data_IF_868444152567
#
_entry.id   IF_868444152567
#
_cell.length_a   1.000
_cell.length_b   1.000
_cell.length_c   1.000
_cell.angle_alpha   90.00
_cell.angle_beta   90.00
_cell.angle_gamma   90.00
#
_symmetry.space_group_name_H-M   'P 1'
#
loop_
_entity.id
_entity.type
_entity.pdbx_description
1 polymer ?
#
# COMPACT_ATOMS: atom_id res chain seq x y z
N UNK A 1 78.02 33.07 -6.18
CA UNK A 1 77.71 32.42 -6.75
C UNK A 1 76.74 31.32 -5.95
N UNK A 2 75.71 31.45 -6.48
CA UNK A 2 73.88 31.51 -6.53
C UNK A 2 73.10 29.94 -6.42
N UNK A 3 73.19 29.73 -5.34
CA UNK A 3 72.44 28.26 -5.51
C UNK A 3 70.79 28.43 -5.25
N UNK A 4 70.36 28.77 -6.95
CA UNK A 4 68.46 28.43 -6.52
C UNK A 4 67.71 27.36 -5.78
N UNK A 5 67.05 28.14 -4.91
CA UNK A 5 65.93 26.50 -4.38
C UNK A 5 64.78 26.44 -4.75
N UNK A 6 64.53 25.66 -5.13
CA UNK A 6 63.60 25.12 -6.34
C UNK A 6 62.26 24.36 -5.10
N UNK A 7 61.46 25.33 -4.80
CA UNK A 7 60.44 25.19 -4.08
C UNK A 7 59.33 24.28 -4.77
N UNK A 8 58.83 22.81 -4.04
CA UNK A 8 58.05 21.67 -4.76
C UNK A 8 56.56 21.78 -3.86
N UNK A 9 55.83 22.73 -4.79
CA UNK A 9 54.59 22.27 -3.81
C UNK A 9 53.87 21.34 -4.31
N UNK A 10 53.76 20.67 -3.06
CA UNK A 10 53.06 19.59 -3.51
C UNK A 10 51.67 19.54 -3.01
N UNK A 11 50.45 19.99 -4.25
CA UNK A 11 49.04 20.19 -4.19
C UNK A 11 48.20 18.87 -3.74
N UNK A 12 48.29 18.72 -2.48
CA UNK A 12 47.45 17.42 -2.01
C UNK A 12 46.09 17.46 -2.45
N UNK A 13 45.40 17.01 -3.51
CA UNK A 13 44.09 16.82 -3.86
C UNK A 13 43.53 16.29 -2.64
N UNK A 14 42.81 16.51 -2.34
CA UNK A 14 41.74 15.79 -1.29
C UNK A 14 40.80 15.67 -1.94
N UNK A 15 40.57 13.86 -2.45
CA UNK A 15 39.06 13.90 -3.38
C UNK A 15 38.44 13.15 -1.98
N UNK A 16 37.30 14.45 -2.09
CA UNK A 16 36.29 13.48 -1.68
C UNK A 16 35.92 12.85 -2.10
N UNK A 17 35.86 11.84 -1.54
CA UNK A 17 35.19 10.78 -2.28
C UNK A 17 33.86 10.62 -1.48
N UNK A 18 32.80 11.38 -2.13
CA UNK A 18 31.75 11.05 -1.83
C UNK A 18 31.07 9.62 -2.41
N UNK A 19 31.24 9.08 -0.95
CA UNK A 19 30.49 7.36 -1.19
C UNK A 19 28.76 7.58 -1.37
N UNK A 20 28.67 7.00 -2.85
CA UNK A 20 27.49 6.47 -3.20
C UNK A 20 27.10 5.77 -1.99
N UNK A 21 25.96 5.97 -1.55
CA UNK A 21 25.38 5.16 -0.26
C UNK A 21 25.43 3.30 -0.91
N UNK A 22 26.01 2.95 0.17
CA UNK A 22 26.51 1.58 -0.40
C UNK A 22 24.95 0.72 -0.77
N UNK A 23 24.41 -0.12 -1.39
CA UNK A 23 23.21 -0.45 -1.45
C UNK A 23 22.96 -1.01 -0.74
N UNK A 24 24.06 -2.39 0.28
CA UNK A 24 23.93 -2.40 1.71
C UNK A 24 23.39 -1.75 3.13
N UNK A 25 23.18 -0.21 2.66
CA UNK A 25 22.75 0.63 3.83
C UNK A 25 21.44 0.81 3.75
N UNK A 26 20.94 0.84 2.42
CA UNK A 26 19.03 1.19 2.02
C UNK A 26 18.87 -0.03 2.63
N UNK A 27 19.12 -1.09 2.18
CA UNK A 27 18.48 -2.44 2.74
C UNK A 27 17.96 -2.86 3.99
N UNK A 28 19.01 -2.24 4.40
CA UNK A 28 18.93 -2.39 6.42
C UNK A 28 18.55 -1.15 6.86
N UNK A 29 18.62 -0.18 6.34
CA UNK A 29 17.60 1.41 6.40
C UNK A 29 16.11 0.58 6.46
N UNK A 30 15.95 0.27 5.13
CA UNK A 30 14.23 -0.07 5.44
C UNK A 30 13.76 -1.47 6.34
N UNK A 31 14.57 -2.27 6.66
CA UNK A 31 14.60 -3.68 7.33
C UNK A 31 14.32 -2.68 8.87
N UNK A 32 15.43 -1.85 9.01
CA UNK A 32 15.37 -0.78 10.67
C UNK A 32 14.01 -0.37 10.75
N UNK A 33 13.50 0.06 9.37
CA UNK A 33 12.59 1.20 9.87
C UNK A 33 10.81 0.20 9.58
N UNK A 34 11.24 -1.04 9.30
CA UNK A 34 10.17 -1.95 9.08
C UNK A 34 10.11 -2.80 10.77
N UNK A 35 11.07 -2.99 11.43
CA UNK A 35 11.26 -3.50 12.56
C UNK A 35 10.53 -2.56 13.42
N UNK A 36 10.83 -1.04 13.70
CA UNK A 36 10.14 0.13 14.06
C UNK A 36 8.39 -0.05 13.94
N UNK A 37 8.01 0.00 12.54
CA UNK A 37 6.65 0.24 12.18
C UNK A 37 5.82 -1.70 12.78
N UNK A 38 6.92 -2.28 13.12
CA UNK A 38 6.07 -3.42 13.60
C UNK A 38 6.10 -3.55 15.28
N UNK A 39 7.33 -2.85 15.79
CA UNK A 39 7.28 -2.60 17.23
C UNK A 39 5.94 -1.82 17.68
N UNK A 40 6.02 -0.54 16.90
CA UNK A 40 4.90 0.64 17.00
C UNK A 40 3.18 -0.11 16.98
N UNK A 41 3.29 -0.90 15.89
CA UNK A 41 2.00 -1.51 15.57
C UNK A 41 1.67 -2.99 16.74
N UNK A 42 2.21 -3.74 17.06
CA UNK A 42 2.18 -4.53 18.21
C UNK A 42 1.68 -3.94 19.73
N UNK A 43 2.89 -2.54 19.67
CA UNK A 43 2.34 -1.86 21.09
C UNK A 43 1.35 -1.16 21.34
N UNK A 44 0.76 -0.40 20.09
CA UNK A 44 -0.02 0.44 20.41
C UNK A 44 -1.99 -0.20 19.79
N UNK A 45 -1.77 -0.88 18.63
CA UNK A 45 -2.78 -1.53 18.12
C UNK A 45 -2.82 -2.62 18.20
N UNK A 46 -2.46 -3.78 18.65
CA UNK A 46 -2.74 -4.83 18.92
C UNK A 46 -3.82 -5.45 20.24
N UNK A 47 -3.22 -4.80 20.97
CA UNK A 47 -3.85 -4.97 22.13
C UNK A 47 -5.46 -4.46 21.97
N UNK A 48 -6.17 -2.97 21.27
CA UNK A 48 -7.23 -2.90 21.36
C UNK A 48 -7.79 -3.99 19.87
N UNK A 49 -7.24 -3.75 19.41
CA UNK A 49 -7.57 -5.12 18.15
C UNK A 49 -7.93 -5.91 18.62
N UNK A 50 -7.26 -6.79 19.23
CA UNK A 50 -7.50 -8.08 19.70
C UNK A 50 -8.71 -8.23 20.88
N UNK A 51 -8.87 -6.94 21.97
CA UNK A 51 -10.17 -6.50 22.93
C UNK A 51 -11.41 -6.26 21.95
N UNK A 52 -11.48 -5.66 21.00
CA UNK A 52 -12.41 -5.25 20.43
C UNK A 52 -12.92 -5.86 19.49
N UNK A 53 -12.04 -7.61 18.89
CA UNK A 53 -12.75 -8.84 18.20
C UNK A 53 -12.84 -9.83 19.71
N UNK A 54 -12.36 -9.91 20.51
CA UNK A 54 -12.84 -11.18 21.31
C UNK A 54 -11.66 -12.10 21.13
N UNK A 55 -10.54 -11.95 21.38
CA UNK A 55 -9.52 -12.60 20.68
C UNK A 55 -8.56 -12.86 22.09
N UNK A 56 -8.51 -13.58 22.63
CA UNK A 56 -7.38 -14.28 23.60
C UNK A 56 -6.17 -14.54 23.04
N UNK A 57 -6.11 -15.47 21.83
CA UNK A 57 -4.95 -15.43 21.54
C UNK A 57 -5.11 -15.73 20.01
N UNK A 58 -4.23 -15.18 18.77
CA UNK A 58 -4.06 -15.11 17.31
C UNK A 58 -3.54 -15.90 16.83
N UNK A 59 -3.40 -16.99 16.13
CA UNK A 59 -2.27 -17.86 15.60
C UNK A 59 -2.14 -17.52 14.50
N UNK A 60 -0.81 -17.45 13.94
CA UNK A 60 -0.31 -17.16 12.26
C UNK A 60 0.62 -18.38 11.78
N UNK A 61 0.01 -18.83 10.95
CA UNK A 61 0.78 -20.31 10.16
C UNK A 61 1.08 -20.24 9.12
N UNK A 62 2.36 -20.50 9.38
CA UNK A 62 3.21 -20.70 7.60
C UNK A 62 3.98 -21.87 7.77
N UNK A 63 4.47 -22.35 6.61
CA UNK A 63 5.63 -22.92 6.07
C UNK A 63 6.38 -23.23 4.85
N UNK A 64 7.40 -23.62 4.53
CA UNK A 64 7.78 -22.94 3.45
C UNK A 64 7.28 -23.42 2.16
N UNK A 65 7.33 -22.96 1.20
CA UNK A 65 6.43 -22.33 0.01
C UNK A 65 5.37 -22.22 0.21
N UNK A 66 4.32 -21.55 1.68
CA UNK A 66 3.17 -21.01 1.42
C UNK A 66 3.50 -20.12 2.76
N UNK A 67 3.14 -19.05 2.32
CA UNK A 67 3.34 -18.03 2.97
C UNK A 67 2.07 -17.34 3.10
N UNK A 68 1.98 -16.74 4.87
CA UNK A 68 0.88 -15.80 4.88
C UNK A 68 0.61 -14.66 4.26
N UNK A 69 -0.28 -13.98 3.98
CA UNK A 69 0.08 -12.63 3.29
C UNK A 69 0.05 -11.61 4.30
N UNK A 70 0.46 -11.63 5.69
CA UNK A 70 1.07 -10.88 6.48
C UNK A 70 2.29 -10.82 6.59
N UNK A 71 3.35 -12.25 6.32
CA UNK A 71 4.50 -12.15 6.91
C UNK A 71 5.44 -11.54 6.73
N UNK A 72 5.54 -10.17 5.80
CA UNK A 72 6.04 -9.10 5.73
C UNK A 72 5.75 -8.45 6.95
N UNK A 73 4.38 -8.10 7.70
CA UNK A 73 4.07 -7.23 8.31
C UNK A 73 4.20 -7.97 9.83
N UNK A 74 4.88 -9.27 10.10
CA UNK A 74 4.79 -10.10 11.22
C UNK A 74 6.63 -10.18 11.17
N UNK A 75 7.27 -10.30 10.14
CA UNK A 75 8.67 -9.92 9.77
C UNK A 75 8.89 -11.53 8.97
N UNK A 76 9.94 -11.23 8.35
CA UNK A 76 10.36 -12.39 7.20
C UNK A 76 11.41 -13.20 8.14
N UNK A 77 11.15 -14.32 8.13
CA UNK A 77 12.38 -15.64 9.33
C UNK A 77 12.44 -16.74 8.17
N UNK A 78 13.04 -17.57 8.03
CA UNK A 78 13.20 -18.65 7.76
C UNK A 78 11.64 -19.78 8.60
N UNK A 79 10.95 -20.12 7.69
CA UNK A 79 10.24 -20.92 7.95
C UNK A 79 10.57 -22.57 7.50
N UNK A 80 11.18 -23.91 8.42
CA UNK A 80 10.68 -25.10 8.27
C UNK A 80 9.22 -25.52 7.33
N UNK A 81 9.69 -26.73 7.93
CA UNK A 81 8.18 -27.52 7.85
C UNK A 81 6.88 -26.86 8.19
N UNK A 82 6.83 -26.41 9.42
CA UNK A 82 5.76 -25.30 10.18
C UNK A 82 6.41 -24.48 11.00
N UNK A 83 5.69 -23.17 11.20
CA UNK A 83 5.89 -22.04 11.66
C UNK A 83 4.93 -21.17 12.08
N UNK A 84 5.01 -20.60 13.61
CA UNK A 84 3.44 -20.27 13.72
C UNK A 84 3.91 -18.78 14.69
N UNK A 85 3.48 -18.02 14.17
CA UNK A 85 3.51 -16.46 14.79
C UNK A 85 2.45 -16.76 16.09
N UNK A 86 2.74 -16.56 17.76
CA UNK A 86 1.29 -16.63 18.07
C UNK A 86 1.36 -15.04 18.98
N UNK A 87 0.45 -14.77 19.19
CA UNK A 87 0.34 -13.25 20.26
C UNK A 87 -0.44 -13.45 21.26
N UNK A 88 -0.80 -13.52 22.43
CA UNK A 88 -1.33 -13.68 23.16
C UNK A 88 -1.96 -12.69 24.29
N UNK A 89 -2.92 -12.17 24.36
CA UNK A 89 -3.52 -10.99 25.03
C UNK A 89 -3.45 -11.32 26.42
N UNK A 90 -2.77 -9.92 27.31
CA UNK A 90 -2.62 -10.07 28.52
C UNK A 90 -3.63 -8.56 28.50
N UNK A 91 -4.66 -8.52 28.64
CA UNK A 91 -5.18 -6.56 28.61
C UNK A 91 -4.23 -5.95 28.32
N UNK A 92 -3.68 -5.15 28.39
CA UNK A 92 -2.99 -3.82 27.85
C UNK A 92 -1.64 -4.00 26.87
N UNK A 93 -1.53 -5.25 27.15
CA UNK A 93 -0.32 -5.71 26.36
C UNK A 93 -0.54 -6.92 25.50
N UNK A 94 0.42 -7.52 24.96
CA UNK A 94 0.33 -8.56 23.80
C UNK A 94 1.57 -9.29 23.91
N UNK A 95 1.44 -10.91 24.92
CA UNK A 95 2.83 -11.88 24.66
C UNK A 95 2.42 -12.24 23.47
N UNK A 96 4.21 -12.28 22.68
CA UNK A 96 4.49 -12.37 21.00
C UNK A 96 5.65 -13.08 21.36
N UNK A 97 5.22 -14.80 20.44
CA UNK A 97 5.80 -15.91 20.11
C UNK A 97 6.27 -16.68 18.72
N UNK A 98 7.15 -16.64 18.55
CA UNK A 98 7.58 -17.16 17.37
C UNK A 98 8.05 -18.84 17.37
N UNK A 99 7.60 -20.05 17.09
CA UNK A 99 7.57 -20.88 17.31
C UNK A 99 8.05 -21.67 15.36
N UNK A 100 9.40 -22.51 15.33
CA UNK A 100 9.35 -23.22 14.34
C UNK A 100 9.90 -22.51 13.20
N UNK A 101 10.28 -21.00 13.53
CA UNK A 101 10.98 -20.00 12.84
C UNK A 101 12.21 -19.75 13.40
N UNK A 102 13.04 -19.37 12.41
CA UNK A 102 14.55 -18.68 12.55
C UNK A 102 14.60 -17.58 12.01
N UNK A 103 15.82 -16.91 12.43
CA UNK A 103 16.77 -16.13 11.16
C UNK A 103 17.08 -14.54 11.88
N UNK A 104 18.40 -14.42 11.94
CA UNK A 104 19.32 -13.68 12.98
C UNK A 104 18.33 -12.12 12.84
N UNK A 105 17.75 -11.82 11.44
CA UNK A 105 17.17 -9.88 11.17
C UNK A 105 15.70 -10.31 12.14
N UNK A 106 14.77 -11.38 12.26
CA UNK A 106 13.90 -11.34 13.00
C UNK A 106 14.47 -11.35 14.31
N UNK A 107 14.91 -11.98 14.84
CA UNK A 107 15.40 -11.93 16.42
C UNK A 107 15.84 -10.27 16.46
N UNK A 108 16.94 -10.06 15.92
CA UNK A 108 17.21 -8.64 16.06
C UNK A 108 16.19 -7.79 15.95
N UNK A 109 15.45 -7.52 15.45
CA UNK A 109 14.08 -6.51 15.69
C UNK A 109 13.60 -6.63 17.15
N UNK A 110 13.57 -6.99 17.71
CA UNK A 110 13.55 -7.44 19.39
C UNK A 110 11.90 -7.16 19.70
N UNK A 111 11.09 -7.77 18.53
CA UNK A 111 9.44 -7.27 19.01
C UNK A 111 8.75 -8.72 19.52
N UNK A 112 9.52 -9.94 19.61
CA UNK A 112 8.72 -11.13 20.23
C UNK A 112 9.99 -11.52 21.19
N UNK A 113 8.61 -11.77 22.45
CA UNK A 113 9.42 -11.96 23.96
C UNK A 113 9.99 -13.71 24.32
N UNK A 114 9.40 -14.06 22.71
CA UNK A 114 9.66 -16.16 22.94
C UNK A 114 10.02 -16.35 21.37
N UNK A 115 11.17 -17.34 21.43
CA UNK A 115 11.56 -17.96 20.13
C UNK A 115 11.44 -19.85 20.39
N UNK A 116 10.62 -20.17 20.01
CA UNK A 116 10.64 -22.12 20.60
C UNK A 116 10.36 -22.55 19.50
N UNK A 117 10.43 -24.16 19.62
CA UNK A 117 10.07 -24.88 18.00
C UNK A 117 9.02 -25.42 18.09
N UNK A 118 8.63 -25.55 16.80
CA UNK A 118 7.22 -25.81 16.19
C UNK A 118 6.22 -26.86 17.33
N UNK A 119 7.12 -27.68 17.50
CA UNK A 119 6.58 -28.87 18.81
C UNK A 119 6.06 -28.61 19.68
N UNK A 120 6.38 -27.03 20.41
CA UNK A 120 6.07 -26.20 21.86
C UNK A 120 4.78 -25.71 21.30
N UNK A 121 4.23 -25.77 20.05
CA UNK A 121 2.78 -24.44 20.10
C UNK A 121 1.78 -25.62 21.04
N UNK A 122 1.64 -26.74 20.80
CA UNK A 122 0.64 -27.20 21.83
C UNK A 122 0.57 -27.02 23.97
N UNK A 123 1.88 -26.98 24.25
CA UNK A 123 2.24 -27.19 25.25
C UNK A 123 1.76 -25.01 25.61
N UNK A 124 2.51 -24.54 24.59
CA UNK A 124 2.45 -23.60 24.80
C UNK A 124 1.16 -22.70 24.63
N UNK A 125 0.36 -23.13 23.54
CA UNK A 125 -1.72 -22.88 23.95
C UNK A 125 -1.98 -23.24 25.14
N UNK A 126 -1.60 -24.00 25.61
CA UNK A 126 -1.85 -24.94 26.77
C UNK A 126 -1.52 -24.56 27.95
N UNK A 127 -0.88 -23.67 27.97
CA UNK A 127 -0.28 -23.13 29.70
C UNK A 127 -0.93 -21.64 29.64
N UNK A 128 -1.53 -21.42 28.39
CA UNK A 128 -2.14 -20.12 28.31
C UNK A 128 -3.82 -19.82 28.58
N UNK A 129 -3.90 -21.41 28.07
CA UNK A 129 -5.58 -21.83 28.22
C UNK A 129 -6.48 -20.58 27.57
N UNK A 130 -6.41 -20.24 26.43
CA UNK A 130 -6.93 -19.13 25.73
C UNK A 130 -8.34 -19.93 25.29
N UNK A 131 -9.58 -18.98 25.79
CA UNK A 131 -10.97 -19.33 25.23
C UNK A 131 -11.22 -18.78 23.54
N UNK A 132 -10.64 -18.42 22.82
CA UNK A 132 -10.87 -17.73 21.57
C UNK A 132 -9.10 -17.49 20.71
N UNK A 133 -9.29 -18.33 20.11
CA UNK A 133 -8.23 -18.38 19.07
C UNK A 133 -8.58 -18.06 17.75
N UNK A 134 -8.03 -17.01 17.64
CA UNK A 134 -7.96 -16.45 15.72
C UNK A 134 -7.40 -17.32 15.19
N UNK A 135 -7.60 -17.25 13.78
CA UNK A 135 -6.83 -18.04 12.70
C UNK A 135 -7.17 -17.25 11.59
N UNK A 136 -5.87 -17.22 10.26
CA UNK A 136 -6.20 -16.09 9.12
C UNK A 136 -7.08 -17.44 8.47
N UNK A 137 -8.29 -17.20 8.90
CA UNK A 137 -9.94 -17.65 7.60
C UNK A 137 -10.83 -16.40 7.66
N UNK A 138 -11.21 -16.44 6.25
CA UNK A 138 -11.92 -15.24 6.06
C UNK A 138 -12.90 -15.23 4.54
N UNK A 139 -13.62 -14.71 4.84
CA UNK A 139 -15.11 -14.99 3.65
C UNK A 139 -14.64 -13.98 2.80
N UNK A 140 -14.69 -12.83 3.33
CA UNK A 140 -14.81 -11.45 2.09
C UNK A 140 -13.39 -10.64 2.14
N UNK A 141 -12.20 -11.07 2.87
CA UNK A 141 -11.00 -10.38 3.21
C UNK A 141 -9.79 -11.45 2.56
N UNK A 142 -9.11 -11.19 1.66
CA UNK A 142 -8.43 -12.42 1.06
C UNK A 142 -6.70 -12.38 1.64
N UNK A 143 -6.45 -10.88 1.81
CA UNK A 143 -5.53 -10.72 2.76
C UNK A 143 -5.51 -11.29 4.39
N UNK A 144 -6.23 -11.85 4.60
CA UNK A 144 -6.90 -12.20 6.24
C UNK A 144 -6.97 -14.05 5.64
N UNK A 145 -7.30 -14.28 5.28
CA UNK A 145 -7.20 -15.83 4.11
C UNK A 145 -6.12 -16.65 4.15
N UNK A 146 -5.07 -16.66 4.79
CA UNK A 146 -3.97 -17.30 4.76
C UNK A 146 -3.31 -18.24 5.26
N UNK A 147 -4.67 -19.28 5.75
CA UNK A 147 -4.12 -20.35 6.66
C UNK A 147 -5.14 -21.27 5.52
N UNK A 148 -4.46 -22.22 4.57
CA UNK A 148 -4.94 -23.49 3.75
C UNK A 148 -5.74 -24.34 4.37
N UNK A 149 -6.24 -25.09 3.93
CA UNK A 149 -7.66 -26.40 4.39
C UNK A 149 -6.95 -27.61 5.39
N UNK A 150 -5.66 -27.80 4.67
CA UNK A 150 -4.13 -28.67 5.47
C UNK A 150 -3.48 -28.50 6.16
N UNK A 151 -3.09 -26.91 6.59
CA UNK A 151 -3.00 -26.21 7.31
C UNK A 151 -4.14 -25.83 8.68
N UNK A 152 -5.16 -26.15 8.54
CA UNK A 152 -5.98 -25.66 9.34
C UNK A 152 -6.34 -26.76 9.85
N UNK A 153 -6.28 -27.93 9.31
CA UNK A 153 -6.99 -29.41 9.78
C UNK A 153 -5.64 -29.89 10.66
N UNK A 154 -4.49 -29.40 10.12
CA UNK A 154 -3.17 -30.19 11.16
C UNK A 154 -2.97 -29.36 12.83
N UNK A 155 -3.37 -27.98 12.06
CA UNK A 155 -3.29 -26.89 13.64
C UNK A 155 -4.66 -27.23 14.44
N UNK A 156 -5.87 -27.93 14.06
CA UNK A 156 -6.36 -28.19 15.01
C UNK A 156 -6.26 -29.58 15.52
N UNK A 157 -5.52 -30.13 14.69
CA UNK A 157 -4.79 -32.11 15.47
C UNK A 157 -3.93 -31.63 16.13
N UNK A 158 -3.09 -30.59 16.01
CA UNK A 158 -1.63 -30.51 17.13
C UNK A 158 -2.25 -29.84 18.26
N UNK A 159 -3.46 -28.92 18.00
CA UNK A 159 -3.99 -28.12 19.79
C UNK A 159 -5.09 -29.31 20.05
N UNK A 160 -5.20 -29.85 19.63
CA UNK A 160 -6.16 -30.78 20.66
C UNK A 160 -7.79 -30.28 20.71
N UNK A 161 -7.84 -30.30 22.18
CA UNK A 161 -8.83 -29.85 22.55
C UNK A 161 -9.19 -28.27 22.09
N UNK A 162 -7.70 -27.54 22.23
CA UNK A 162 -8.25 -26.15 22.03
C UNK A 162 -8.32 -26.15 20.57
N UNK A 163 -8.32 -27.13 19.57
CA UNK A 163 -8.72 -26.88 18.23
C UNK A 163 -9.81 -26.35 17.92
N UNK A 164 -11.14 -26.54 18.91
CA UNK A 164 -12.02 -26.56 18.78
C UNK A 164 -12.86 -24.64 19.32
N UNK A 165 -11.55 -24.38 19.98
CA UNK A 165 -11.62 -22.69 20.16
C UNK A 165 -11.00 -22.24 18.84
N UNK A 166 -10.66 -22.32 17.74
CA UNK A 166 -10.38 -22.02 16.59
C UNK A 166 -11.88 -20.67 15.85
N UNK A 167 -11.09 -19.41 15.88
CA UNK A 167 -12.52 -18.77 15.08
C UNK A 167 -11.81 -18.16 13.78
N UNK A 168 -12.11 -17.33 12.74
CA UNK A 168 -11.68 -16.49 12.13
C UNK A 168 -11.60 -15.32 12.61
N UNK A 169 -9.88 -14.95 12.36
CA UNK A 169 -9.83 -13.63 13.01
C UNK A 169 -9.74 -12.96 11.74
N UNK A 170 -10.66 -12.78 10.45
CA UNK A 170 -10.83 -11.61 9.42
C UNK A 170 -11.10 -9.98 10.10
N UNK A 171 -11.81 -10.14 11.35
CA UNK A 171 -12.15 -8.33 11.37
C UNK A 171 -10.98 -7.84 12.58
N UNK A 172 -10.74 -8.76 13.03
CA UNK A 172 -9.66 -8.41 13.78
C UNK A 172 -8.21 -8.03 12.61
N UNK A 173 -7.77 -9.15 11.65
CA UNK A 173 -6.78 -8.76 10.58
C UNK A 173 -7.22 -7.42 10.12
N UNK A 174 -8.36 -7.27 9.71
CA UNK A 174 -8.93 -5.96 9.62
C UNK A 174 -8.23 -4.49 10.09
N UNK A 175 -8.94 -4.63 11.55
CA UNK A 175 -8.75 -3.46 12.52
C UNK A 175 -7.45 -3.54 12.74
N UNK A 176 -6.43 -4.31 12.83
CA UNK A 176 -5.26 -3.94 13.18
C UNK A 176 -4.36 -3.43 11.97
N UNK A 177 -4.79 -4.17 10.49
CA UNK A 177 -4.50 -3.35 9.26
C UNK A 177 -4.90 -2.32 9.25
N UNK A 178 -5.97 -1.68 9.29
CA UNK A 178 -6.66 -0.66 8.75
C UNK A 178 -6.49 0.51 10.12
N UNK A 179 -5.77 0.27 11.44
CA UNK A 179 -5.80 1.36 12.08
C UNK A 179 -3.97 1.91 11.99
N UNK A 180 -3.81 2.90 11.59
CA UNK A 180 -2.06 3.84 11.81
C UNK A 180 -1.73 3.97 12.79
N UNK A 181 -0.60 3.32 12.44
CA UNK A 181 0.52 4.22 13.66
C UNK A 181 1.11 5.40 13.07
N UNK A 182 1.56 6.21 13.39
CA UNK A 182 2.44 7.68 12.91
C UNK A 182 3.69 7.31 12.24
N UNK A 183 4.54 6.11 12.39
CA UNK A 183 5.70 5.98 11.66
C UNK A 183 5.45 5.17 10.62
N UNK A 184 3.74 4.30 10.27
CA UNK A 184 3.08 4.12 9.51
C UNK A 184 2.84 5.10 8.51
N UNK A 185 2.19 6.41 8.98
CA UNK A 185 1.60 7.35 8.04
C UNK A 185 2.86 8.00 7.54
N UNK A 186 4.01 8.27 8.01
CA UNK A 186 5.25 8.26 7.41
C UNK A 186 5.78 7.72 6.63
N UNK A 187 5.47 6.24 6.44
CA UNK A 187 5.88 5.72 5.38
C UNK A 187 5.16 5.13 4.48
N UNK A 188 3.82 5.46 4.46
CA UNK A 188 2.79 5.64 3.30
C UNK A 188 3.00 7.08 2.45
N UNK A 189 2.59 8.00 2.84
CA UNK A 189 3.31 9.32 2.47
C UNK A 189 4.38 9.78 1.87
N UNK A 190 5.86 8.87 2.59
CA UNK A 190 6.97 8.80 1.16
C UNK A 190 6.56 7.84 0.16
N UNK A 191 6.08 6.50 -0.05
CA UNK A 191 5.34 5.79 -0.56
C UNK A 191 4.54 6.32 -1.92
N UNK A 192 3.73 7.29 -1.48
CA UNK A 192 3.03 8.39 -1.95
C UNK A 192 3.76 9.52 -3.08
N UNK A 193 4.78 9.95 -2.16
CA UNK A 193 5.51 10.73 -3.18
C UNK A 193 6.58 10.53 -4.27
N UNK A 194 7.10 9.08 -3.63
CA UNK A 194 7.80 8.20 -4.74
C UNK A 194 6.74 7.83 -5.96
N UNK A 195 5.76 7.74 -5.66
CA UNK A 195 4.58 7.17 -7.13
C UNK A 195 4.02 8.86 -7.39
N UNK A 196 4.22 10.05 -7.07
CA UNK A 196 3.70 11.18 -7.52
C UNK A 196 5.48 11.58 -8.39
N UNK A 197 6.23 11.35 -7.69
CA UNK A 197 7.60 11.92 -8.64
C UNK A 197 7.41 11.00 -10.09
N UNK A 198 7.20 9.21 -9.52
CA UNK A 198 7.34 8.95 -10.92
C UNK A 198 6.30 9.42 -12.27
N UNK A 199 5.22 9.49 -11.63
CA UNK A 199 4.22 9.40 -12.28
C UNK A 199 4.07 11.01 -13.40
N UNK A 200 4.43 11.84 -12.93
CA UNK A 200 5.43 13.49 -12.79
C UNK A 200 6.14 13.44 -14.30
N UNK A 201 6.98 12.75 -13.82
CA UNK A 201 8.35 12.27 -14.83
C UNK A 201 7.67 11.56 -16.49
N UNK A 202 7.24 10.58 -16.00
CA UNK A 202 6.35 9.76 -16.77
C UNK A 202 5.26 10.57 -17.73
N UNK A 203 4.49 11.82 -17.27
CA UNK A 203 4.10 12.28 -18.12
C UNK A 203 4.88 13.80 -18.98
N UNK A 204 6.15 13.56 -18.65
CA UNK A 204 6.82 14.83 -19.37
C UNK A 204 7.55 14.05 -20.41
N UNK A 205 7.99 15.34 -20.81
CA UNK A 205 8.65 15.04 -22.45
C UNK A 205 10.52 14.18 -22.05
N UNK A 206 10.68 13.89 -20.77
CA UNK A 206 11.43 12.94 -20.71
C UNK A 206 10.99 11.60 -21.27
N UNK A 207 9.64 11.12 -21.38
CA UNK A 207 9.24 10.00 -21.42
C UNK A 207 8.36 10.20 -23.09
N UNK A 208 7.54 11.26 -22.66
CA UNK A 208 6.68 11.23 -24.40
C UNK A 208 7.27 12.42 -25.37
N UNK A 209 7.56 11.59 -27.01
CA UNK A 209 7.92 12.25 -27.59
C UNK A 209 6.20 12.13 -28.36
N UNK A 210 5.47 12.85 -28.38
CA UNK A 210 4.02 12.83 -29.10
C UNK A 210 4.51 12.46 -30.86
N UNK A 211 3.61 11.59 -31.48
CA UNK A 211 3.51 10.86 -32.63
C UNK A 211 4.83 10.00 -32.78
N UNK A 212 5.59 9.32 -31.39
CA UNK A 212 6.21 8.49 -31.58
C UNK A 212 5.90 7.31 -30.45
N UNK A 213 6.08 7.72 -29.10
CA UNK A 213 5.51 7.03 -28.08
C UNK A 213 4.28 6.58 -28.00
N UNK A 214 4.49 5.31 -27.73
CA UNK A 214 2.83 4.60 -27.36
C UNK A 214 2.35 4.48 -25.95
N UNK A 215 1.11 4.11 -25.69
CA UNK A 215 1.13 4.17 -23.83
C UNK A 215 2.06 2.99 -23.08
N UNK A 216 2.33 2.13 -23.89
CA UNK A 216 2.83 0.82 -23.03
C UNK A 216 4.49 1.26 -22.86
N UNK A 217 4.83 2.01 -24.20
CA UNK A 217 6.61 2.94 -23.77
C UNK A 217 6.38 3.76 -22.57
N UNK A 218 5.37 4.25 -22.12
CA UNK A 218 5.28 5.09 -20.71
C UNK A 218 4.95 3.78 -19.49
N UNK A 219 4.45 3.05 -19.89
CA UNK A 219 3.99 1.63 -18.82
C UNK A 219 5.37 1.59 -18.21
N UNK A 220 5.83 0.87 -19.46
CA UNK A 220 7.74 -0.06 -19.15
C UNK A 220 8.51 1.10 -18.48
N UNK A 221 8.07 1.88 -18.98
CA UNK A 221 9.71 2.86 -18.62
C UNK A 221 8.99 3.40 -17.15
N UNK A 222 8.19 3.23 -16.64
CA UNK A 222 7.47 3.42 -15.34
C UNK A 222 7.70 2.15 -14.23
N UNK A 223 7.72 0.51 -15.26
CA UNK A 223 8.14 -0.10 -14.24
C UNK A 223 9.76 -0.44 -14.07
N UNK A 224 10.40 0.09 -15.07
CA UNK A 224 12.10 0.37 -15.23
C UNK A 224 12.06 1.16 -13.86
N UNK A 225 11.45 2.64 -13.46
CA UNK A 225 11.90 3.30 -12.61
C UNK A 225 11.73 2.56 -11.12
N UNK A 226 10.54 1.68 -10.85
CA UNK A 226 10.15 0.98 -9.87
C UNK A 226 11.26 0.02 -9.23
N UNK A 227 11.88 -1.13 -10.43
CA UNK A 227 12.64 -2.18 -10.62
C UNK A 227 14.37 -1.39 -10.55
N UNK A 228 14.36 -0.24 -10.95
CA UNK A 228 15.87 0.73 -10.50
C UNK A 228 15.55 1.07 -8.90
N UNK A 229 14.64 1.28 -8.12
CA UNK A 229 14.66 1.40 -7.06
C UNK A 229 14.45 0.36 -6.07
N UNK A 230 14.20 -1.12 -6.48
CA UNK A 230 13.83 -1.86 -5.80
C UNK A 230 12.27 -1.99 -4.96
N UNK A 231 11.61 -1.27 -5.52
CA UNK A 231 10.00 -0.90 -5.50
C UNK A 231 9.00 -2.01 -6.09
N UNK A 232 7.99 -2.81 -5.49
CA UNK A 232 7.33 -3.46 -6.07
C UNK A 232 6.08 -2.67 -6.89
N UNK A 233 5.50 -3.46 -7.48
CA UNK A 233 3.98 -2.91 -8.34
C UNK A 233 3.01 -2.83 -7.85
N UNK A 234 1.84 -1.95 -6.62
CA UNK A 234 0.87 -2.41 -6.62
C UNK A 234 -0.19 -3.91 -6.83
N UNK A 235 -0.02 -3.36 -8.25
CA UNK A 235 -1.21 -4.05 -8.90
C UNK A 235 0.32 -4.69 -10.04
N UNK A 236 -0.40 -5.03 -11.67
CA UNK A 236 0.52 -5.40 -12.49
C UNK A 236 1.54 -4.67 -13.08
N UNK A 237 0.77 -4.36 -14.21
CA UNK A 237 1.92 -3.28 -15.19
C UNK A 237 1.05 -1.59 -15.02
N UNK A 238 1.80 -0.20 -14.44
CA UNK A 238 0.97 0.53 -14.59
C UNK A 238 -0.03 1.02 -15.97
N UNK A 239 -1.31 1.38 -15.74
CA UNK A 239 -2.32 1.05 -16.87
C UNK A 239 -2.23 2.77 -17.52
N UNK A 240 -1.69 2.68 -18.91
CA UNK A 240 -2.08 4.36 -19.35
C UNK A 240 -2.95 4.35 -20.27
N UNK A 241 -3.83 5.37 -20.24
CA UNK A 241 -4.77 5.39 -21.11
C UNK A 241 -4.85 6.86 -21.69
N UNK A 242 -6.09 6.90 -22.72
CA UNK A 242 -6.73 8.21 -23.50
C UNK A 242 -8.03 8.36 -23.13
N UNK A 243 -8.19 9.64 -22.64
CA UNK A 243 -9.74 9.98 -22.13
C UNK A 243 -9.85 11.13 -22.46
N UNK A 244 -11.50 10.67 -22.55
CA UNK A 244 -12.11 12.29 -23.50
C UNK A 244 -13.65 12.62 -22.25
N UNK A 245 -14.40 13.28 -22.47
CA UNK A 245 -15.66 13.53 -21.76
C UNK A 245 -16.54 12.36 -22.40
N UNK A 246 -16.75 11.42 -23.02
CA UNK A 246 -17.31 10.38 -22.46
C UNK A 246 -16.39 8.68 -21.71
N UNK A 247 -15.63 9.15 -20.89
CA UNK A 247 -14.30 8.65 -20.36
C UNK A 247 -13.36 7.49 -21.20
N UNK A 248 -12.71 6.60 -20.96
CA UNK A 248 -11.72 5.77 -21.85
C UNK A 248 -11.94 5.73 -23.07
N UNK A 249 -11.48 6.12 -24.08
CA UNK A 249 -11.46 6.53 -25.37
C UNK A 249 -10.61 5.33 -25.90
N UNK A 250 -9.41 5.25 -25.05
CA UNK A 250 -8.51 4.47 -26.23
C UNK A 250 -7.55 3.59 -24.85
N UNK A 251 -7.26 2.23 -25.46
CA UNK A 251 -6.64 1.82 -24.18
C UNK A 251 -5.72 0.87 -24.41
N UNK A 252 -5.43 0.56 -26.27
CA UNK A 252 -4.71 -0.16 -26.75
C UNK A 252 -3.67 0.24 -26.54
N UNK A 253 -1.94 -0.73 -26.53
CA UNK A 253 -1.06 -0.43 -25.32
C UNK A 253 -0.18 -0.05 -26.43
N UNK A 254 -0.44 -0.13 -28.01
CA UNK A 254 0.57 0.36 -29.16
C UNK A 254 -0.08 1.49 -29.86
N UNK A 255 -1.23 2.32 -29.06
CA UNK A 255 -1.90 3.80 -29.04
C UNK A 255 0.00 4.68 -29.25
N UNK A 256 -0.10 5.34 -30.20
CA UNK A 256 0.78 5.94 -30.24
C UNK A 256 0.26 7.42 -29.53
N UNK A 257 0.78 7.73 -28.36
CA UNK A 257 0.30 9.49 -27.89
C UNK A 257 0.38 10.60 -29.16
N UNK A 258 -0.67 11.19 -28.93
CA UNK A 258 -0.86 12.28 -30.16
C UNK A 258 -0.93 13.77 -29.31
N UNK A 259 -0.53 14.86 -29.77
CA UNK A 259 -1.00 16.45 -29.61
C UNK A 259 -2.21 16.33 -29.39
N UNK A 260 -2.94 16.88 -28.38
CA UNK A 260 -4.59 16.88 -27.89
C UNK A 260 -4.78 16.04 -27.18
N UNK A 261 -4.18 14.57 -27.06
CA UNK A 261 -4.41 13.75 -26.55
C UNK A 261 -4.70 13.76 -24.37
N UNK A 262 -5.69 13.36 -24.08
CA UNK A 262 -5.82 13.74 -22.23
C UNK A 262 -5.60 12.23 -21.82
N UNK A 263 -4.85 11.97 -21.46
CA UNK A 263 -4.10 11.05 -20.89
C UNK A 263 -4.06 11.09 -19.49
N UNK A 264 -4.33 9.69 -19.19
CA UNK A 264 -4.73 9.06 -17.67
C UNK A 264 -3.97 7.85 -17.17
N UNK A 265 -3.84 7.98 -16.15
CA UNK A 265 -2.61 7.23 -15.62
C UNK A 265 -3.49 6.21 -14.21
N UNK A 266 -2.90 5.15 -14.04
CA UNK A 266 -3.37 4.26 -12.88
C UNK A 266 -2.74 3.25 -12.55
N UNK A 267 -2.26 3.56 -11.41
CA UNK A 267 -0.74 2.64 -11.18
C UNK A 267 -0.62 2.85 -9.58
N UNK A 268 0.43 2.11 -8.86
CA UNK A 268 1.11 2.15 -7.60
C UNK A 268 2.65 1.62 -7.21
N UNK A 269 2.90 1.58 -6.18
CA UNK A 269 3.83 1.38 -5.80
C UNK A 269 3.69 0.58 -4.29
N UNK A 270 4.69 -0.44 -4.23
CA UNK A 270 4.76 -1.07 -3.17
C UNK A 270 6.23 -0.21 -2.42
N UNK A 271 5.88 0.20 -1.01
CA UNK A 271 7.30 0.48 -0.06
C UNK A 271 7.24 -0.14 1.16
N UNK A 272 8.16 -0.62 1.73
CA UNK A 272 7.63 -1.24 3.38
C UNK A 272 6.79 -1.53 3.57
N UNK A 273 6.08 -2.65 2.61
CA UNK A 273 4.77 -3.52 2.49
C UNK A 273 3.51 -2.39 2.56
N UNK A 274 3.73 -1.02 2.04
CA UNK A 274 2.75 0.09 1.88
C UNK A 274 2.33 0.48 0.51
N UNK A 275 1.41 0.14 -0.29
CA UNK A 275 1.18 0.08 -1.49
C UNK A 275 -0.05 1.00 -1.96
N UNK A 276 0.70 1.90 -2.85
CA UNK A 276 0.08 3.18 -3.31
C UNK A 276 -1.54 2.58 -4.56
N UNK A 277 -2.04 3.31 -4.37
CA UNK A 277 -3.40 3.58 -6.06
C UNK A 277 -3.45 4.77 -6.41
N UNK A 278 -3.07 4.95 -7.35
CA UNK A 278 -2.93 6.48 -7.50
C UNK A 278 -3.48 6.89 -9.08
N UNK A 279 -3.82 7.95 -9.36
CA UNK A 279 -4.42 8.25 -10.38
C UNK A 279 -3.99 9.77 -10.96
N UNK A 280 -3.41 9.98 -12.39
CA UNK A 280 -2.90 11.53 -12.99
C UNK A 280 -3.51 11.01 -13.96
N UNK A 281 -3.50 12.33 -14.53
CA UNK A 281 -4.29 13.18 -15.61
C UNK A 281 -3.41 14.12 -16.34
N UNK A 282 -2.85 13.71 -17.71
CA UNK A 282 -2.22 15.29 -18.17
C UNK A 282 -2.62 15.10 -19.84
N UNK A 283 -2.47 16.71 -20.16
CA UNK A 283 -2.71 17.45 -21.55
C UNK A 283 -1.53 17.14 -22.27
N UNK A 284 -1.40 16.39 -23.66
CA UNK A 284 -0.75 16.95 -24.79
C UNK A 284 -1.13 17.99 -25.10
N UNK A 285 0.09 18.68 -24.85
CA UNK A 285 -0.17 20.33 -25.44
C UNK A 285 -0.31 20.22 -27.12
N UNK A 286 -1.10 20.83 -27.89
CA UNK A 286 -1.08 21.16 -29.29
C UNK A 286 0.05 22.12 -29.67
N UNK A 287 0.64 22.04 -31.14
CA UNK A 287 1.12 23.00 -31.91
C UNK A 287 1.25 24.56 -31.47
N UNK A 288 1.79 25.34 -30.25
CA UNK A 288 1.23 26.67 -30.08
C UNK A 288 0.52 26.84 -28.96
N UNK A 289 0.20 26.08 -27.99
CA UNK A 289 -0.57 25.71 -26.70
C UNK A 289 0.31 26.23 -25.92
N UNK A 290 1.03 26.62 -24.97
CA UNK A 290 1.40 27.44 -23.73
C UNK A 290 0.07 26.61 -22.52
N UNK A 291 -0.65 25.99 -22.20
CA UNK A 291 -2.01 25.66 -21.58
C UNK A 291 -3.03 24.82 -22.52
N UNK A 292 -3.74 24.01 -21.38
CA UNK A 292 -4.82 23.17 -21.82
C UNK A 292 -6.34 24.22 -22.22
N UNK A 293 -7.04 23.42 -22.77
CA UNK A 293 -7.80 24.14 -23.06
C UNK A 293 -8.98 24.36 -22.09
N UNK A 294 -9.68 25.49 -22.15
CA UNK A 294 -10.17 26.10 -21.21
C UNK A 294 -11.38 24.62 -20.05
N UNK A 295 -12.05 23.49 -21.41
CA UNK A 295 -12.73 22.72 -20.80
C UNK A 295 -11.83 22.13 -19.98
N UNK A 296 -10.83 21.44 -20.57
CA UNK A 296 -9.89 20.77 -19.55
C UNK A 296 -9.65 20.90 -18.24
N UNK A 297 -9.10 22.62 -17.88
CA UNK A 297 -8.63 23.08 -17.12
C UNK A 297 -10.09 23.48 -16.01
N UNK A 298 -11.14 23.19 -17.15
CA UNK A 298 -11.96 23.95 -15.60
C UNK A 298 -12.61 22.61 -15.23
N UNK A 299 -12.49 21.17 -16.02
CA UNK A 299 -13.01 20.24 -15.38
C UNK A 299 -12.12 19.60 -14.34
N UNK A 300 -10.41 19.86 -14.47
CA UNK A 300 -9.26 19.75 -13.24
C UNK A 300 -10.21 20.22 -12.67
N UNK A 301 -10.51 21.59 -12.48
CA UNK A 301 -10.64 22.55 -11.06
C UNK A 301 -11.86 21.78 -10.62
N UNK A 302 -12.95 21.29 -11.26
CA UNK A 302 -13.98 20.85 -10.57
C UNK A 302 -13.16 19.63 -10.24
N UNK A 303 -12.41 18.73 -10.20
CA UNK A 303 -11.74 17.58 -9.90
C UNK A 303 -11.08 17.89 -8.26
N UNK A 304 -10.44 18.94 -8.36
CA UNK A 304 -10.08 19.65 -6.99
C UNK A 304 -10.51 19.96 -5.99
N UNK A 305 -11.79 20.05 -6.72
CA UNK A 305 -13.13 20.90 -5.58
C UNK A 305 -14.01 19.58 -5.30
N UNK A 306 -14.16 18.48 -5.76
CA UNK A 306 -14.94 17.23 -5.19
C UNK A 306 -13.57 16.67 -4.55
N UNK A 307 -12.43 16.99 -4.26
CA UNK A 307 -11.34 16.20 -3.74
C UNK A 307 -11.73 16.46 -1.78
N UNK A 308 -11.75 18.10 -2.35
CA UNK A 308 -11.22 18.98 -1.28
C UNK A 308 -12.61 18.37 -0.03
N UNK A 309 -13.97 18.35 -1.11
CA UNK A 309 -15.05 17.89 0.04
C UNK A 309 -15.07 16.57 0.40
N UNK A 310 -13.85 15.55 -0.34
CA UNK A 310 -14.20 14.08 0.25
C UNK A 310 -13.52 14.07 1.21
N UNK A 311 -12.00 15.14 1.40
CA UNK A 311 -11.01 15.28 2.69
C UNK A 311 -12.45 15.94 3.80
N UNK A 312 -12.88 16.74 3.40
CA UNK A 312 -13.40 17.60 4.53
C UNK A 312 -14.56 16.69 5.04
N UNK A 313 -15.24 15.28 4.36
CA UNK A 313 -16.24 14.59 4.94
C UNK A 313 -15.56 13.16 5.65
N UNK A 314 -14.92 12.93 4.82
CA UNK A 314 -13.94 11.79 5.27
C UNK A 314 -13.57 11.50 6.39
N UNK A 315 -12.76 12.27 6.93
CA UNK A 315 -11.70 12.46 8.01
C UNK A 315 -12.96 12.24 9.10
N UNK A 316 -13.94 12.96 9.41
CA UNK A 316 -14.40 13.18 11.03
C UNK A 316 -15.87 12.09 10.59
N UNK A 317 -15.55 11.60 9.80
CA UNK A 317 -16.97 10.57 9.86
C UNK A 317 -16.58 9.00 10.63
N UNK A 318 -16.90 8.24 11.13
CA UNK A 318 -17.05 7.21 12.36
C UNK A 318 -16.93 6.41 11.12
N UNK A 319 -17.46 6.00 10.55
CA UNK A 319 -17.34 4.65 9.26
C UNK A 319 -17.32 4.73 8.22
N UNK A 320 -16.71 3.97 7.11
CA UNK A 320 -17.08 4.57 5.97
C UNK A 320 -17.79 4.17 5.47
N UNK A 321 -19.58 3.67 5.80
CA UNK A 321 -20.75 3.96 5.30
C UNK A 321 -21.58 5.49 5.22
N UNK A 322 -20.46 5.98 6.55
CA UNK A 322 -21.32 7.44 6.97
C UNK A 322 -20.08 8.49 6.46
N UNK A 323 -19.03 7.81 6.05
CA UNK A 323 -18.20 8.85 5.23
C UNK A 323 -18.66 8.81 3.84
N UNK A 324 -19.35 7.64 3.73
CA UNK A 324 -19.82 7.79 1.34
C UNK A 324 -20.78 9.39 1.65
N UNK A 325 -21.54 8.20 2.33
CA UNK A 325 -23.28 8.93 3.00
C UNK A 325 -22.77 11.00 3.04
N UNK A 326 -22.14 11.18 3.83
CA UNK A 326 -21.63 12.76 4.15
C UNK A 326 -21.18 13.32 2.74
N UNK A 327 -20.08 12.64 1.95
CA UNK A 327 -19.56 13.12 0.71
C UNK A 327 -20.39 13.17 -0.20
N UNK A 328 -21.63 12.24 -0.66
CA UNK A 328 -22.69 12.60 -1.33
C UNK A 328 -23.61 13.55 -1.48
N UNK A 329 -24.07 13.66 -0.11
CA UNK A 329 -24.92 14.62 0.53
C UNK A 329 -23.98 16.49 -0.07
N UNK A 330 -22.42 16.42 0.51
CA UNK A 330 -22.08 17.74 0.21
C UNK A 330 -21.40 17.16 -1.30
N UNK A 331 -21.64 16.67 -2.10
CA UNK A 331 -20.97 16.75 -3.10
C UNK A 331 -22.39 17.34 -4.16
N UNK A 332 -23.65 16.78 -3.88
CA UNK A 332 -24.99 17.59 -4.19
C UNK A 332 -25.66 18.26 -3.90
N UNK A 333 -25.02 19.26 -2.82
CA UNK A 333 -25.42 20.62 -2.49
C UNK A 333 -24.15 21.02 -2.86
N UNK A 334 -23.16 20.70 -3.45
CA UNK A 334 -21.98 21.37 -4.12
C UNK A 334 -22.63 21.91 -5.53
N UNK A 335 -23.38 21.25 -5.79
CA UNK A 335 -24.03 21.04 -7.07
C UNK A 335 -23.77 20.20 -8.03
N UNK A 336 -22.80 19.19 -7.44
CA UNK A 336 -22.47 17.76 -8.73
C UNK A 336 -23.78 17.02 -9.00
N UNK A 337 -23.31 16.56 -9.98
CA UNK A 337 -24.48 15.52 -10.15
C UNK A 337 -24.30 13.99 -10.32
N UNK A 338 -24.60 13.04 -9.21
CA UNK A 338 -23.95 11.77 -8.99
C UNK A 338 -24.45 10.76 -10.07
N UNK A 339 -23.53 10.20 -10.95
CA UNK A 339 -23.91 9.22 -11.67
C UNK A 339 -23.42 7.84 -11.63
N UNK A 340 -23.87 6.82 -12.04
CA UNK A 340 -23.27 5.66 -11.89
C UNK A 340 -22.14 4.97 -12.90
N UNK A 341 -21.51 4.41 -12.88
CA UNK A 341 -20.20 4.36 -13.79
C UNK A 341 -20.81 4.07 -15.08
N UNK A 342 -20.23 4.69 -16.43
CA UNK A 342 -20.70 4.48 -17.61
C UNK A 342 -22.27 4.88 -17.64
N UNK A 343 -22.55 5.81 -17.02
CA UNK A 343 -23.94 6.15 -17.26
C UNK A 343 -23.77 8.00 -16.74
N UNK A 344 -23.70 8.70 -17.80
CA UNK A 344 -23.32 10.12 -17.54
C UNK A 344 -24.84 10.74 -18.03
N UNK A 345 -24.93 12.09 -17.23
CA UNK A 345 -26.21 12.67 -17.34
C UNK A 345 -25.78 13.61 -18.96
N UNK A 346 -27.26 13.32 -19.57
CA UNK A 346 -27.47 14.00 -21.08
C UNK A 346 -27.43 15.71 -20.72
N UNK A 347 -27.52 15.86 -19.30
CA UNK A 347 -27.50 17.31 -19.02
C UNK A 347 -26.51 18.35 -18.71
N UNK A 348 -25.93 19.26 -20.35
CA UNK A 348 -24.67 19.64 -20.41
C UNK A 348 -24.44 20.43 -19.28
N UNK A 349 -25.48 21.24 -18.45
CA UNK A 349 -25.14 22.14 -17.86
C UNK A 349 -25.31 21.50 -16.25
N UNK A 350 -24.15 20.19 -16.26
CA UNK A 350 -24.21 19.69 -15.16
C UNK A 350 -23.00 19.11 -14.75
N UNK A 351 -22.23 19.09 -14.07
CA UNK A 351 -21.27 18.06 -13.17
C UNK A 351 -21.28 16.93 -12.89
N UNK A 352 -20.97 15.98 -13.94
CA UNK A 352 -21.32 14.77 -13.07
C UNK A 352 -19.86 13.85 -12.16
N UNK A 353 -20.19 13.26 -12.14
CA UNK A 353 -19.45 12.51 -10.67
C UNK A 353 -19.79 11.36 -9.87
N UNK A 354 -18.89 10.36 -10.35
CA UNK A 354 -18.87 8.94 -10.14
C UNK A 354 -18.31 8.42 -9.10
N UNK A 355 -18.62 8.47 -8.00
CA UNK A 355 -17.98 7.37 -6.56
C UNK A 355 -17.77 6.10 -6.90
N UNK A 356 -16.09 6.11 -6.99
CA UNK A 356 -16.35 4.05 -6.60
C UNK A 356 -15.58 4.05 -5.51
N UNK A 357 -16.16 4.07 -4.25
CA UNK A 357 -15.61 3.52 -3.29
C UNK A 357 -14.86 1.99 -3.04
N UNK A 358 -13.50 1.80 -3.37
CA UNK A 358 -13.13 0.79 -3.17
C UNK A 358 -12.10 0.38 -2.08
N UNK A 359 -11.67 -0.74 -1.18
CA UNK A 359 -10.48 -1.19 -0.39
C UNK A 359 -9.51 -1.56 -1.45
N UNK A 360 -8.43 -0.84 -0.90
CA UNK A 360 -7.43 -1.29 -1.58
C UNK A 360 -6.43 -2.38 -0.76
N UNK A 361 -7.89 -3.63 -0.01
CA UNK A 361 -7.20 -4.66 1.26
C UNK A 361 -6.77 -5.54 0.22
N UNK A 362 -6.95 -6.00 -0.72
CA UNK A 362 -6.19 -7.04 -1.83
C UNK A 362 -4.46 -7.65 -1.68
N UNK A 363 -3.71 -5.92 -1.22
CA UNK A 363 -2.84 -5.51 -1.14
C UNK A 363 -2.08 -5.18 -0.65
N UNK A 364 -1.17 -6.21 0.31
CA UNK A 364 -0.33 -6.01 1.38
C UNK A 364 -1.20 -4.98 2.61
N UNK A 365 -0.92 -3.63 3.04
CA UNK A 365 -1.19 -3.11 4.14
C UNK A 365 -2.42 -2.05 4.36
N UNK A 366 -2.92 -1.96 2.78
CA UNK A 366 -4.48 -1.58 2.08
C UNK A 366 -5.22 -2.28 2.81
N UNK A 367 -5.08 -3.62 3.51
CA UNK A 367 -6.58 -4.54 3.76
C UNK A 367 -7.25 -3.39 5.22
N UNK A 368 -8.56 -3.41 4.98
CA UNK A 368 -9.82 -2.94 5.74
C UNK A 368 -10.69 -2.76 4.96
N UNK A 369 -11.70 -3.00 5.39
CA UNK A 369 -13.43 -2.16 4.76
C UNK A 369 -13.40 -0.78 5.52
N UNK A 370 -12.54 -0.29 6.73
CA UNK A 370 -13.22 0.85 6.59
C UNK A 370 -12.07 1.94 6.11
N UNK A 371 -11.32 1.70 5.48
CA UNK A 371 -10.59 1.88 4.24
C UNK A 371 -10.74 2.38 2.82
N UNK A 372 -11.98 3.01 2.85
CA UNK A 372 -12.67 3.05 1.51
C UNK A 372 -12.20 4.32 0.84
N UNK A 373 -11.61 3.84 0.03
CA UNK A 373 -10.80 4.96 -1.02
C UNK A 373 -11.96 5.67 -1.98
N UNK A 374 -12.59 6.72 -1.66
CA UNK A 374 -13.34 7.20 -2.70
C UNK A 374 -12.59 7.35 -3.91
N UNK A 375 -12.59 7.12 -5.10
CA UNK A 375 -12.04 7.39 -6.17
C UNK A 375 -13.08 7.86 -7.27
N UNK A 376 -12.81 9.37 -7.67
CA UNK A 376 -13.79 9.72 -8.48
C UNK A 376 -13.39 9.78 -9.63
N UNK A 377 -13.60 8.61 -10.15
CA UNK A 377 -13.25 7.80 -11.33
C UNK A 377 -13.55 8.31 -12.74
N UNK A 378 -14.75 9.34 -13.11
CA UNK A 378 -14.93 9.78 -13.93
C UNK A 378 -15.78 11.63 -13.83
N UNK A 379 -15.32 12.28 -14.73
CA UNK A 379 -15.72 13.83 -14.50
C UNK A 379 -16.21 13.78 -16.49
N UNK A 380 -16.90 14.63 -16.46
CA UNK A 380 -17.24 15.59 -17.74
C UNK A 380 -16.42 16.49 -17.86
N UNK A 381 -16.01 16.78 -18.72
CA UNK A 381 -15.03 17.81 -19.00
C UNK A 381 -16.11 19.17 -20.23
N UNK A 382 -17.02 19.23 -19.74
CA UNK A 382 -17.84 20.32 -20.53
C UNK A 382 -17.96 22.03 -19.84
#
# INVERSE_FOLDING_TARGET
MNVLLRRIILAAALTIITGAPVSGQEARARWERMCQIRAEKFDLVMPTAMEDNDLDMWIVVMREGLLDPLWEALGRGYVGDWGFWVFTSQGARVERAVLGVGGYRLEQCDVYDYFGSADELADYVASRDPDRIGVNIAESIGGADGLSYTSFNRLKEQLGSYGDRLVSAERFVSDFRATRTAVEIAAFAEAGEISREIAERAFSNEVITPGQTTLEDVAWWMSDQQLARGLESSFDMPSVYITGPDGIVATSTDRIIQRGDLLMLDWGVGFLDFYTDMKRIAYVLREGETEPPLGVRHAFEQGRRVRDIMKATIKPAPTAQEALNRTRTALEVAGFNLVEFNQPSSDPDVTDVVLGPHSVGNWGHGIGPSLAFFNPTRMTYE
#
